data_IF_451890139522
#
_entry.id   IF_451890139522
#
_cell.length_a   1.000
_cell.length_b   1.000
_cell.length_c   1.000
_cell.angle_alpha   90.00
_cell.angle_beta   90.00
_cell.angle_gamma   90.00
#
_symmetry.space_group_name_H-M   'P 1'
#
loop_
_entity.id
_entity.type
_entity.pdbx_description
1 polymer ?
#
# COMPACT_ATOMS: atom_id res chain seq x y z
N UNK A 1 17.46 -3.28 -9.06
CA UNK A 1 16.95 -2.61 -8.22
C UNK A 1 15.81 -1.40 -9.14
N UNK A 2 14.84 -0.78 -9.00
CA UNK A 2 14.29 -0.44 -9.55
C UNK A 2 15.08 0.82 -9.63
N UNK A 3 14.45 1.34 -11.10
CA UNK A 3 15.38 2.56 -11.48
C UNK A 3 14.57 4.02 -11.15
N UNK A 4 14.33 4.13 -9.57
CA UNK A 4 13.77 5.26 -8.83
C UNK A 4 14.47 5.97 -8.91
N UNK A 5 14.30 7.78 -9.33
CA UNK A 5 15.24 8.69 -9.32
C UNK A 5 15.39 9.21 -7.99
N UNK A 6 16.11 9.32 -7.23
CA UNK A 6 16.45 9.89 -6.42
C UNK A 6 16.46 10.96 -5.75
N UNK A 7 15.30 12.04 -5.25
CA UNK A 7 15.57 13.57 -5.27
C UNK A 7 14.78 13.85 -3.45
N UNK A 8 15.43 15.05 -3.55
CA UNK A 8 14.96 14.95 -1.66
C UNK A 8 14.75 16.45 -1.69
N UNK A 9 14.05 17.04 -0.71
CA UNK A 9 13.75 17.86 -0.42
C UNK A 9 14.88 18.42 1.16
N UNK A 10 15.78 19.22 0.88
CA UNK A 10 16.36 19.24 2.63
C UNK A 10 15.88 20.89 3.46
N UNK A 11 16.17 20.67 5.02
CA UNK A 11 15.65 21.51 5.36
C UNK A 11 17.29 22.33 5.58
N UNK A 12 17.04 23.71 6.21
CA UNK A 12 18.01 24.99 6.22
C UNK A 12 19.30 24.30 6.96
N UNK A 13 19.14 23.32 7.92
CA UNK A 13 20.21 22.74 8.64
C UNK A 13 21.05 21.35 7.54
N UNK A 14 20.57 21.29 6.63
CA UNK A 14 20.92 20.12 5.51
C UNK A 14 20.30 18.74 6.09
N UNK A 15 19.39 18.81 7.05
CA UNK A 15 18.32 17.05 7.19
C UNK A 15 18.09 16.74 5.65
N UNK A 16 17.52 15.43 5.18
CA UNK A 16 16.75 15.16 4.20
C UNK A 16 15.17 15.26 5.12
N UNK A 17 13.98 16.26 4.73
CA UNK A 17 12.64 16.21 5.31
C UNK A 17 11.65 15.73 4.63
N UNK A 18 12.02 15.20 3.27
CA UNK A 18 11.02 14.69 2.10
C UNK A 18 11.69 14.29 1.04
N UNK A 19 11.37 13.41 0.04
CA UNK A 19 10.68 13.02 -1.73
C UNK A 19 10.29 13.46 -2.35
N UNK A 20 11.10 13.89 -3.73
CA UNK A 20 10.09 14.06 -4.74
C UNK A 20 10.23 13.29 -5.85
N UNK A 21 9.22 12.68 -5.83
CA UNK A 21 8.23 11.45 -7.16
C UNK A 21 8.04 11.92 -8.01
N UNK A 22 7.67 11.33 -9.37
CA UNK A 22 6.97 11.48 -10.36
C UNK A 22 5.58 10.65 -10.00
N UNK A 23 4.38 11.18 -10.66
CA UNK A 23 3.31 10.32 -10.28
C UNK A 23 3.21 9.54 -10.33
N UNK A 24 3.60 8.37 -11.44
CA UNK A 24 3.37 7.10 -11.86
C UNK A 24 3.92 6.56 -10.42
N UNK A 25 5.40 6.85 -10.50
CA UNK A 25 5.94 6.27 -9.31
C UNK A 25 5.54 6.22 -8.12
N UNK A 26 5.10 7.45 -7.67
CA UNK A 26 4.64 7.64 -6.49
C UNK A 26 3.04 6.46 -6.21
N UNK A 27 1.79 6.38 -7.38
CA UNK A 27 1.44 5.37 -7.60
C UNK A 27 1.64 4.19 -7.42
N UNK A 28 2.64 3.81 -8.10
CA UNK A 28 3.17 2.43 -8.08
C UNK A 28 3.32 1.91 -6.77
N UNK A 29 4.36 3.00 -5.55
CA UNK A 29 4.10 2.28 -4.47
C UNK A 29 3.14 2.13 -3.94
N UNK A 30 2.44 3.41 -3.69
CA UNK A 30 1.09 2.99 -2.97
C UNK A 30 0.17 1.96 -3.27
N UNK A 31 0.37 1.35 -4.76
CA UNK A 31 -0.23 -0.24 -5.07
C UNK A 31 0.80 -1.31 -4.60
N UNK A 32 1.77 -1.04 -4.84
CA UNK A 32 2.35 -1.96 -4.39
C UNK A 32 1.83 -2.30 -2.58
N UNK A 33 1.91 -1.33 -1.81
CA UNK A 33 1.60 -1.25 -0.17
C UNK A 33 0.59 -2.22 -0.24
N UNK A 34 -0.59 -1.11 -1.23
CA UNK A 34 -2.01 -1.67 -0.80
C UNK A 34 -1.96 -3.21 -1.37
N UNK A 35 -1.42 -3.79 -1.92
CA UNK A 35 -1.49 -5.22 -2.82
C UNK A 35 -0.85 -5.77 -1.59
N UNK A 36 -0.45 -5.70 -0.72
CA UNK A 36 0.85 -6.27 0.21
C UNK A 36 0.09 -6.65 1.64
N UNK A 37 -0.94 -5.60 1.86
CA UNK A 37 -1.59 -5.37 3.12
C UNK A 37 -2.96 -6.38 2.74
N UNK A 38 -3.55 -5.75 1.61
CA UNK A 38 -4.42 -7.11 1.02
C UNK A 38 -4.01 -8.46 0.91
N UNK A 39 -3.47 -8.66 0.47
CA UNK A 39 -2.99 -9.78 0.40
C UNK A 39 -2.77 -10.59 2.07
N UNK A 40 -1.74 -9.84 3.00
CA UNK A 40 -1.88 -10.32 4.27
C UNK A 40 -3.47 -10.62 5.11
N UNK A 41 -4.03 -9.67 5.02
CA UNK A 41 -5.47 -9.45 5.67
C UNK A 41 -6.32 -11.02 4.81
N UNK A 42 -5.80 -10.64 3.59
CA UNK A 42 -6.54 -12.13 2.43
C UNK A 42 -6.13 -13.87 3.42
N UNK A 43 -4.86 -13.45 3.66
CA UNK A 43 -4.03 -14.86 4.13
C UNK A 43 -4.46 -14.93 5.84
N UNK A 44 -4.96 -13.84 6.33
CA UNK A 44 -5.35 -14.20 8.02
C UNK A 44 -6.85 -14.76 8.05
N UNK A 45 -7.54 -14.38 6.94
CA UNK A 45 -9.15 -14.75 6.89
C UNK A 45 -8.92 -16.04 5.86
N UNK A 46 -7.54 -16.89 5.33
CA UNK A 46 -7.95 -18.18 5.15
C UNK A 46 -8.48 -19.40 5.74
N UNK A 47 -8.51 -19.15 7.19
CA UNK A 47 -9.70 -20.52 7.76
C UNK A 47 -10.58 -20.00 7.91
N UNK A 48 -10.69 -18.50 7.84
CA UNK A 48 -12.40 -17.82 8.31
C UNK A 48 -13.98 -18.33 8.04
N UNK A 49 -14.77 -18.86 8.06
CA UNK A 49 -16.16 -19.32 8.08
C UNK A 49 -16.59 -18.85 6.12
N UNK A 50 -16.36 -19.18 5.15
CA UNK A 50 -16.95 -18.82 4.02
C UNK A 50 -18.66 -19.04 3.88
N UNK A 51 -18.80 -17.43 4.10
CA UNK A 51 -20.44 -17.10 4.09
C UNK A 51 -20.86 -17.05 2.24
N UNK A 52 -22.15 -17.80 2.48
CA UNK A 52 -22.86 -18.13 1.27
C UNK A 52 -23.48 -16.07 1.07
N UNK A 53 -23.68 -15.47 -0.25
CA UNK A 53 -24.43 -14.27 -0.13
C UNK A 53 -25.38 -13.89 0.69
N UNK A 54 -26.84 -14.77 0.57
CA UNK A 54 -27.72 -14.84 1.71
C UNK A 54 -27.30 -14.88 3.00
N UNK A 55 -26.15 -15.00 3.66
CA UNK A 55 -25.99 -15.51 4.99
C UNK A 55 -25.20 -14.31 5.14
N UNK A 56 -24.23 -13.63 4.62
CA UNK A 56 -23.55 -12.75 4.66
C UNK A 56 -24.61 -11.47 4.69
N UNK A 57 -25.07 -11.13 3.57
CA UNK A 57 -26.31 -9.89 3.57
C UNK A 57 -26.89 -9.70 5.15
N UNK A 58 -26.93 -11.02 5.88
CA UNK A 58 -27.87 -10.58 6.90
C UNK A 58 -26.77 -9.61 8.15
N UNK A 59 -25.37 -9.52 7.92
CA UNK A 59 -24.62 -8.64 8.67
C UNK A 59 -24.31 -7.47 8.14
N UNK A 60 -25.04 -7.30 7.23
CA UNK A 60 -24.80 -5.70 6.60
C UNK A 60 -25.56 -4.62 7.33
#
# INVERSE_FOLDING_TARGET
MLDIRHQSITSEDGKPVGVILDIDTFKKIERIIEDYGLAHLMAEAEDDEILGREEALKFS
#
